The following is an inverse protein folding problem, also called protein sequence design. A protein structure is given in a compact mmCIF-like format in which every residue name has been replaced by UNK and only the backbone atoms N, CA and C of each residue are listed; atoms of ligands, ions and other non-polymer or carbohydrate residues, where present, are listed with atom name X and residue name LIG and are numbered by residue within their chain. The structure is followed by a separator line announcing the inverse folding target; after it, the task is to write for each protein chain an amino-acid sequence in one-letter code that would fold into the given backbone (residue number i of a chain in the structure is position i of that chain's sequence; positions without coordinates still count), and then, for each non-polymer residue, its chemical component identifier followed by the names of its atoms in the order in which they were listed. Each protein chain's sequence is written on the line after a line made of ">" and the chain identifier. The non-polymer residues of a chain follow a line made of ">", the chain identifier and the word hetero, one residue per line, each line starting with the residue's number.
data_IF_883090746490
#
_entry.id   IF_883090746490
#
_cell.length_a   1.000
_cell.length_b   1.000
_cell.length_c   1.000
_cell.angle_alpha   90.00
_cell.angle_beta   90.00
_cell.angle_gamma   90.00
#
_symmetry.space_group_name_H-M   'P 1'
#
loop_
_entity.id
_entity.type
_entity.pdbx_description
1 polymer ?
#
# COMPACT_ATOMS: atom_id res chain seq x y z
N UNK A 1 -9.63 9.95 25.05
CA UNK A 1 -8.11 9.76 24.64
C UNK A 1 -7.69 10.74 23.58
N UNK A 2 -6.49 11.66 23.35
CA UNK A 2 -6.03 11.69 22.22
C UNK A 2 -5.82 10.77 21.19
N UNK A 3 -5.43 11.27 19.86
CA UNK A 3 -5.36 10.40 18.53
C UNK A 3 -5.06 9.29 18.78
N UNK A 4 -3.47 9.00 19.21
CA UNK A 4 -2.56 7.83 19.35
C UNK A 4 -3.52 6.98 20.47
N UNK A 5 -3.34 7.59 21.91
CA UNK A 5 -4.18 6.71 22.80
C UNK A 5 -5.14 5.77 22.30
N UNK A 6 -6.34 6.21 21.65
CA UNK A 6 -7.53 5.60 20.87
C UNK A 6 -7.11 4.50 19.54
N UNK A 7 -5.81 5.21 19.16
CA UNK A 7 -5.48 4.07 18.04
C UNK A 7 -4.87 2.67 18.51
N UNK A 8 -4.02 3.42 19.67
CA UNK A 8 -3.55 2.01 20.72
C UNK A 8 -4.05 1.23 21.71
N UNK A 9 -5.50 1.87 21.65
CA UNK A 9 -6.11 1.16 22.13
C UNK A 9 -7.27 -0.01 21.78
N UNK A 10 -7.71 0.48 20.69
CA UNK A 10 -8.24 -0.91 19.71
C UNK A 10 -6.75 -1.30 19.01
N UNK A 11 -5.85 -1.34 18.77
CA UNK A 11 -5.02 -2.20 18.19
C UNK A 11 -4.47 -3.41 19.12
N UNK A 12 -4.82 -2.86 20.60
CA UNK A 12 -4.72 -3.45 21.56
C UNK A 12 -5.99 -4.84 21.99
N UNK A 13 -7.13 -4.65 20.89
CA UNK A 13 -8.42 -5.31 21.38
C UNK A 13 -8.94 -4.40 22.78
N UNK A 14 -8.64 -2.96 22.83
CA UNK A 14 -9.31 -2.30 23.87
C UNK A 14 -10.30 -1.46 23.31
N UNK A 15 -11.12 -1.51 24.01
CA UNK A 15 -12.49 -0.26 23.18
C UNK A 15 -12.19 1.36 23.68
N UNK A 16 -12.16 2.09 22.27
CA UNK A 16 -11.24 3.42 22.44
C UNK A 16 -12.56 4.22 23.23
N UNK A 17 -12.84 5.63 23.15
CA UNK A 17 -13.95 6.37 23.91
C UNK A 17 -14.61 6.42 22.77
N UNK A 18 -13.99 6.43 21.54
CA UNK A 18 -15.09 6.51 19.67
C UNK A 18 -14.04 5.22 18.81
N UNK A 19 -14.76 5.43 17.75
CA UNK A 19 -14.12 4.26 16.78
C UNK A 19 -12.91 4.96 15.88
N UNK A 20 -12.07 4.74 15.53
CA UNK A 20 -10.75 5.02 14.99
C UNK A 20 -11.03 5.80 14.14
N UNK A 21 -10.73 6.86 13.22
CA UNK A 21 -11.04 7.51 11.66
C UNK A 21 -9.71 7.76 10.79
N UNK A 22 -9.31 6.84 10.24
CA UNK A 22 -8.14 7.14 9.29
C UNK A 22 -9.00 7.64 7.78
N UNK A 23 -8.45 8.91 7.22
CA UNK A 23 -8.71 10.02 5.75
C UNK A 23 -7.55 9.89 5.67
N UNK A 24 -7.10 9.27 4.22
CA UNK A 24 -6.30 9.51 3.37
C UNK A 24 -4.25 9.67 3.87
N UNK A 25 -4.35 8.70 5.12
CA UNK A 25 -3.20 8.60 5.72
C UNK A 25 -2.41 7.79 4.43
N UNK A 26 -3.10 6.56 4.02
CA UNK A 26 -2.12 6.19 2.88
C UNK A 26 -2.90 5.83 1.42
N UNK A 27 -2.16 5.26 0.34
CA UNK A 27 -3.41 5.31 -0.56
C UNK A 27 -4.39 4.40 -0.68
N UNK A 28 -4.35 3.60 0.10
CA UNK A 28 -6.15 2.23 0.50
C UNK A 28 -6.34 2.94 1.31
N UNK A 29 -6.63 4.34 1.88
CA UNK A 29 -7.28 4.90 2.92
C UNK A 29 -7.51 6.76 2.02
N UNK A 30 -7.26 6.48 0.73
CA UNK A 30 -6.92 7.87 0.05
C UNK A 30 -8.92 8.06 -0.48
N UNK A 31 -8.91 9.31 -0.90
CA UNK A 31 -10.23 9.89 -1.04
C UNK A 31 -9.68 10.61 -2.77
N UNK A 32 -10.18 10.35 -3.97
CA UNK A 32 -10.43 11.18 -4.89
C UNK A 32 -10.54 12.54 -5.00
N UNK A 33 -10.02 13.40 -5.39
CA UNK A 33 -10.17 14.72 -5.80
C UNK A 33 -11.33 15.25 -6.24
N UNK A 34 -12.05 14.51 -6.95
CA UNK A 34 -13.71 15.35 -7.60
C UNK A 34 -14.39 15.15 -6.38
N UNK A 35 -14.00 13.57 -5.30
CA UNK A 35 -14.57 13.59 -4.16
C UNK A 35 -14.64 14.22 -2.86
N UNK A 36 -12.83 14.54 -3.14
CA UNK A 36 -12.57 15.71 -2.11
C UNK A 36 -12.99 16.69 -1.95
N UNK A 37 -13.17 17.61 -3.16
CA UNK A 37 -13.69 18.97 -3.41
C UNK A 37 -15.23 19.35 -3.07
N UNK A 38 -15.85 17.90 -3.46
CA UNK A 38 -17.72 18.06 -2.66
C UNK A 38 -17.38 17.91 -1.67
N UNK A 39 -15.98 16.81 -0.50
CA UNK A 39 -16.08 16.84 0.83
C UNK A 39 -16.12 18.38 1.64
N UNK A 40 -14.90 18.78 1.46
CA UNK A 40 -14.80 20.46 1.35
C UNK A 40 -16.22 21.35 1.30
N UNK A 41 -16.64 21.23 -0.27
CA UNK A 41 -17.95 21.98 -0.27
C UNK A 41 -19.07 21.56 1.07
N UNK A 42 -19.31 19.94 1.45
CA UNK A 42 -19.85 19.28 2.33
C UNK A 42 -20.06 20.00 3.85
N UNK A 43 -18.51 20.18 4.00
CA UNK A 43 -18.00 20.66 5.43
C UNK A 43 -17.91 22.08 5.11
N UNK A 44 -18.64 22.83 4.49
CA UNK A 44 -18.54 24.47 4.26
C UNK A 44 -17.06 25.06 4.39
N UNK A 45 -16.41 23.98 3.84
CA UNK A 45 -14.70 24.58 3.93
C UNK A 45 -14.24 25.24 2.24
N UNK A 46 -13.21 26.29 2.29
CA UNK A 46 -13.33 26.92 1.26
C UNK A 46 -13.20 25.86 -0.31
N UNK A 47 -13.30 26.55 -1.66
CA UNK A 47 -12.83 25.69 -2.23
C UNK A 47 -11.65 25.75 -3.23
N UNK A 48 -10.99 25.20 -2.95
CA UNK A 48 -9.82 24.89 -3.25
C UNK A 48 -9.34 24.40 -4.03
N UNK A 49 -8.41 23.97 -5.70
CA UNK A 49 -8.14 23.14 -5.87
C UNK A 49 -7.20 22.03 -5.48
N UNK A 50 -7.67 20.82 -5.48
CA UNK A 50 -6.34 19.60 -4.39
C UNK A 50 -5.23 19.14 -5.21
N UNK A 51 -4.57 19.18 -4.18
CA UNK A 51 -3.25 18.91 -4.72
C UNK A 51 -3.38 17.06 -5.04
N UNK A 52 -2.60 16.74 -5.94
CA UNK A 52 -2.94 15.26 -6.13
C UNK A 52 -1.30 14.76 -6.30
N UNK A 53 -1.64 13.94 -4.50
CA UNK A 53 -0.22 13.39 -4.10
C UNK A 53 -0.30 11.81 -4.72
N UNK A 54 -1.68 11.31 -5.06
CA UNK A 54 -1.08 9.95 -5.30
C UNK A 54 -1.69 9.39 -7.17
N UNK A 55 -0.52 9.92 -7.97
CA UNK A 55 -1.15 9.84 -9.40
C UNK A 55 -1.92 8.89 -9.85
N UNK A 56 -1.90 7.83 -9.55
CA UNK A 56 -2.45 6.87 -10.37
C UNK A 56 -3.80 7.09 -10.26
N UNK A 57 -4.02 6.85 -8.72
CA UNK A 57 -5.76 7.02 -8.32
C UNK A 57 -6.15 8.21 -8.24
N UNK A 58 -5.45 9.07 -8.71
CA UNK A 58 -6.07 10.74 -8.55
C UNK A 58 -6.47 11.25 -7.19
N UNK A 59 -5.54 10.72 -5.88
CA UNK A 59 -6.05 10.80 -4.52
C UNK A 59 -5.65 12.38 -4.23
N UNK A 60 -6.24 13.21 -3.72
CA UNK A 60 -6.01 14.43 -3.23
C UNK A 60 -5.35 14.19 -1.82
N UNK A 61 -4.58 15.37 -1.65
CA UNK A 61 -3.61 15.84 -0.37
C UNK A 61 -4.80 16.33 0.75
N UNK A 62 -5.14 15.44 1.87
CA UNK A 62 -6.33 16.19 3.08
C UNK A 62 -5.54 17.08 3.64
N UNK A 63 -6.06 18.10 3.20
CA UNK A 63 -5.50 19.68 4.29
C UNK A 63 -5.55 19.81 5.78
N UNK A 64 -5.35 19.74 6.28
CA UNK A 64 -5.40 20.31 8.21
C UNK A 64 -6.84 20.67 8.35
N UNK A 65 -7.17 21.39 7.81
CA UNK A 65 -8.84 21.75 8.00
C UNK A 65 -9.89 21.05 8.30
N UNK A 66 -9.56 20.27 6.92
CA UNK A 66 -10.20 18.75 6.72
C UNK A 66 -10.50 17.77 7.88
N UNK A 67 -8.96 18.05 7.94
CA UNK A 67 -8.73 16.80 9.42
C UNK A 67 -9.07 16.58 10.65
N UNK A 68 -9.12 18.14 11.09
CA UNK A 68 -10.07 19.01 12.10
C UNK A 68 -11.06 19.20 11.86
N UNK A 69 -11.93 18.73 11.42
CA UNK A 69 -13.26 19.03 11.14
C UNK A 69 -13.83 17.53 11.04
N UNK A 70 -13.17 16.75 10.70
CA UNK A 70 -13.68 15.15 10.18
C UNK A 70 -12.94 14.05 11.43
N UNK A 71 -12.08 15.14 12.31
CA UNK A 71 -11.44 14.33 13.57
C UNK A 71 -10.68 13.22 14.09
N UNK A 72 -9.77 13.04 12.28
CA UNK A 72 -9.00 11.75 11.87
C UNK A 72 -8.04 11.33 13.16
N UNK A 73 -7.96 10.55 13.23
CA UNK A 73 -7.22 10.21 13.81
C UNK A 73 -5.31 9.50 13.56
N UNK A 74 -5.25 9.09 12.46
CA UNK A 74 -4.06 8.95 11.26
C UNK A 74 -3.50 10.02 10.60
N UNK A 75 -2.29 9.96 10.59
CA UNK A 75 -1.38 10.76 9.82
C UNK A 75 -0.55 10.00 8.66
N UNK A 76 -0.59 10.09 7.53
CA UNK A 76 0.73 9.29 6.70
C UNK A 76 1.96 10.03 6.93
N UNK A 77 2.75 8.97 6.88
CA UNK A 77 4.22 9.67 6.26
C UNK A 77 4.77 9.03 5.26
N UNK A 78 4.88 9.77 3.98
CA UNK A 78 4.59 9.49 2.85
C UNK A 78 6.42 10.05 2.18
N UNK A 79 7.26 8.56 2.28
CA UNK A 79 8.47 8.95 1.34
C UNK A 79 8.04 9.53 -0.32
N UNK A 80 9.16 10.42 -0.60
CA UNK A 80 9.36 11.21 -1.67
C UNK A 80 9.75 10.54 -3.05
N UNK A 81 9.52 10.26 -4.08
CA UNK A 81 9.97 9.75 -5.47
C UNK A 81 11.91 9.04 -5.03
N UNK A 82 12.12 8.66 -5.09
CA UNK A 82 14.01 8.54 -5.56
C UNK A 82 14.70 10.02 -6.33
N UNK A 83 15.47 10.31 -6.15
CA UNK A 83 16.15 11.85 -6.91
C UNK A 83 16.41 11.34 -8.47
N UNK A 84 16.59 9.61 -8.70
CA UNK A 84 16.96 9.66 -10.07
C UNK A 84 15.44 9.63 -11.25
N UNK A 85 14.58 9.68 -10.70
CA UNK A 85 13.54 10.50 -11.33
C UNK A 85 12.37 11.65 -11.09
N UNK A 86 11.70 11.68 -12.02
CA UNK A 86 10.96 12.92 -11.98
C UNK A 86 9.88 12.84 -13.18
N UNK A 87 8.93 13.38 -12.47
CA UNK A 87 7.54 13.10 -13.38
C UNK A 87 7.07 13.62 -14.72
N UNK A 88 7.27 13.58 -15.85
CA UNK A 88 7.25 13.64 -16.97
C UNK A 88 6.15 13.10 -17.39
N UNK A 89 4.87 14.05 -17.88
CA UNK A 89 3.76 14.14 -18.77
C UNK A 89 3.62 14.26 -19.94
N UNK A 90 3.27 13.32 -20.88
CA UNK A 90 2.63 13.39 -22.45
C UNK A 90 1.17 12.78 -22.53
N UNK A 91 0.80 13.70 -23.40
CA UNK A 91 0.01 13.66 -24.36
C UNK A 91 -0.47 13.15 -25.68
N UNK A 92 -1.68 13.00 -25.81
CA UNK A 92 -2.26 12.63 -27.30
C UNK A 92 -3.52 13.45 -27.52
N UNK A 93 -4.14 12.78 -28.82
CA UNK A 93 -5.69 13.51 -29.14
C UNK A 93 -6.80 12.68 -28.11
N UNK A 94 -6.49 11.51 -27.17
CA UNK A 94 -7.41 10.61 -26.39
C UNK A 94 -6.59 10.39 -25.20
N UNK A 95 -5.40 10.70 -24.82
CA UNK A 95 -5.13 10.25 -23.55
C UNK A 95 -3.89 10.60 -22.81
N UNK A 96 -3.64 11.05 -21.26
CA UNK A 96 -2.92 11.56 -20.92
C UNK A 96 -1.69 10.36 -20.46
N UNK A 97 -0.42 10.37 -20.18
CA UNK A 97 0.41 9.64 -20.18
C UNK A 97 1.62 9.95 -19.15
N UNK A 98 2.40 8.56 -18.24
CA UNK A 98 3.64 9.48 -17.50
C UNK A 98 3.65 8.26 -17.27
N UNK A 99 5.37 7.58 -17.54
CA UNK A 99 6.05 6.29 -16.65
C UNK A 99 6.75 6.46 -15.47
N UNK A 100 6.37 5.73 -14.46
CA UNK A 100 6.52 5.77 -13.28
C UNK A 100 8.15 5.36 -12.66
N UNK A 101 8.26 5.77 -11.52
CA UNK A 101 9.97 5.14 -11.29
C UNK A 101 10.75 3.67 -11.64
N UNK A 102 9.28 2.74 -11.46
CA UNK A 102 9.31 1.21 -11.85
C UNK A 102 9.49 1.32 -13.35
N UNK A 103 9.31 2.21 -14.11
CA UNK A 103 9.20 2.14 -15.66
C UNK A 103 7.68 1.56 -16.12
N UNK A 104 7.28 1.64 -15.40
CA UNK A 104 5.65 1.00 -15.62
C UNK A 104 5.28 2.19 -16.53
N UNK A 105 4.59 1.92 -17.82
CA UNK A 105 4.04 3.59 -18.67
C UNK A 105 2.14 3.40 -17.82
N UNK A 106 1.59 3.99 -17.79
CA UNK A 106 0.44 4.63 -17.34
C UNK A 106 -0.32 5.41 -18.02
N UNK A 107 -1.64 5.66 -18.63
CA UNK A 107 -2.31 6.23 -19.26
C UNK A 107 -3.74 6.58 -18.66
N UNK A 108 -4.27 7.42 -18.74
CA UNK A 108 -5.28 8.32 -18.29
C UNK A 108 -6.61 8.85 -19.74
N UNK A 109 -7.86 8.11 -20.02
CA UNK A 109 -8.23 9.36 -21.08
C UNK A 109 -8.44 10.82 -20.46
N UNK A 110 -8.41 11.56 -21.56
CA UNK A 110 -7.99 13.19 -21.45
C UNK A 110 -9.59 13.51 -20.65
N UNK A 111 -10.64 13.45 -21.14
CA UNK A 111 -12.03 14.26 -20.79
C UNK A 111 -12.67 13.34 -19.65
N UNK A 112 -12.92 12.05 -19.43
CA UNK A 112 -13.90 11.38 -18.71
C UNK A 112 -12.63 10.58 -17.68
N UNK A 113 -11.53 9.99 -17.64
CA UNK A 113 -10.88 9.32 -17.01
C UNK A 113 -10.66 9.61 -15.73
N UNK A 114 -10.73 8.97 -14.60
CA UNK A 114 -10.68 8.84 -13.29
C UNK A 114 -8.98 8.31 -12.33
N UNK A 115 -8.56 7.16 -12.85
CA UNK A 115 -7.71 6.74 -12.94
C UNK A 115 -6.63 6.56 -14.05
N UNK A 116 -5.28 5.89 -13.90
CA UNK A 116 -4.56 6.28 -14.91
C UNK A 116 -4.51 4.47 -14.89
N UNK A 117 -4.37 3.85 -16.16
CA UNK A 117 -4.51 2.02 -15.89
C UNK A 117 -3.03 2.03 -16.89
N UNK A 118 -2.58 0.68 -16.48
CA UNK A 118 -1.20 0.26 -17.30
C UNK A 118 -1.67 0.38 -18.18
N UNK A 119 -0.15 0.80 -19.17
CA UNK A 119 -0.78 0.76 -20.68
C UNK A 119 0.38 -0.16 -21.41
N UNK A 120 1.63 -0.42 -20.76
CA UNK A 120 2.92 -0.75 -20.87
C UNK A 120 3.69 -1.34 -20.11
N UNK A 121 4.21 -2.67 -19.57
CA UNK A 121 4.58 -3.44 -18.37
C UNK A 121 6.53 -3.19 -19.08
N UNK A 122 7.49 -2.96 -18.26
CA UNK A 122 8.61 -2.86 -18.24
C UNK A 122 9.54 -4.47 -18.64
N UNK A 123 8.81 -5.38 -17.78
CA UNK A 123 9.55 -6.77 -17.99
C UNK A 123 8.58 -7.33 -19.58
N UNK A 124 7.83 -7.10 -20.01
CA UNK A 124 6.74 -7.68 -21.00
C UNK A 124 7.44 -8.53 -21.65
N UNK A 125 8.53 -8.43 -21.88
CA UNK A 125 9.63 -9.04 -23.08
C UNK A 125 10.60 -10.29 -22.21
N UNK A 126 10.92 -10.04 -21.13
CA UNK A 126 12.00 -11.02 -20.97
C UNK A 126 11.53 -12.55 -20.60
N UNK A 127 12.73 -13.38 -20.89
CA UNK A 127 12.63 -14.51 -21.26
C UNK A 127 13.07 -15.51 -19.83
N UNK A 128 14.54 -14.60 -19.05
CA UNK A 128 15.22 -15.84 -18.20
C UNK A 128 15.15 -14.78 -17.00
N UNK A 129 15.41 -15.45 -15.96
CA UNK A 129 15.76 -14.79 -14.12
C UNK A 129 17.21 -13.85 -14.31
N UNK A 130 18.12 -13.80 -15.38
CA UNK A 130 19.00 -12.98 -15.29
C UNK A 130 18.44 -11.83 -16.51
N UNK A 131 17.12 -11.77 -17.10
CA UNK A 131 17.06 -10.39 -17.34
C UNK A 131 16.80 -9.07 -16.59
N UNK A 132 15.53 -9.63 -15.25
CA UNK A 132 15.56 -9.27 -13.99
C UNK A 132 16.69 -8.32 -13.44
N UNK A 133 17.65 -8.96 -13.44
CA UNK A 133 18.84 -9.06 -12.75
C UNK A 133 19.08 -7.50 -13.64
N UNK A 134 19.54 -7.08 -14.99
CA UNK A 134 20.12 -6.66 -15.75
C UNK A 134 19.10 -5.05 -15.51
N UNK A 135 17.62 -5.34 -14.77
CA UNK A 135 16.95 -3.82 -14.85
C UNK A 135 16.99 -3.25 -14.00
N UNK A 136 17.12 -1.72 -14.64
CA UNK A 136 17.37 -0.39 -13.49
C UNK A 136 16.19 0.01 -12.61
N UNK A 137 16.03 -1.48 -11.93
CA UNK A 137 14.80 -1.07 -11.03
C UNK A 137 14.99 0.27 -9.78
N UNK A 138 14.59 0.94 -9.85
CA UNK A 138 14.63 2.37 -8.58
C UNK A 138 15.26 2.07 -7.42
N UNK A 139 16.47 3.43 -7.15
CA UNK A 139 17.12 2.94 -5.81
C UNK A 139 15.47 3.11 -5.08
N UNK A 140 15.38 2.11 -3.95
CA UNK A 140 14.87 1.60 -2.85
C UNK A 140 15.29 2.53 -1.39
N UNK A 141 16.15 2.65 -1.59
CA UNK A 141 17.24 3.11 -0.42
C UNK A 141 17.65 4.74 -0.51
N UNK A 142 17.24 5.33 -1.42
CA UNK A 142 17.84 6.87 -1.77
C UNK A 142 17.32 7.50 -0.80
N UNK A 143 18.41 7.98 -0.02
CA UNK A 143 18.35 9.19 0.58
C UNK A 143 17.04 10.27 0.59
N UNK A 144 16.88 10.58 -0.55
CA UNK A 144 15.85 11.99 -1.11
C UNK A 144 14.45 11.76 -0.62
N UNK A 145 14.02 10.04 -0.44
CA UNK A 145 12.95 9.42 -0.09
C UNK A 145 12.95 10.34 1.00
N UNK A 146 13.22 9.96 2.35
CA UNK A 146 13.51 9.86 3.14
C UNK A 146 13.81 11.48 4.02
N UNK A 147 13.94 12.45 3.37
CA UNK A 147 13.94 14.05 3.54
C UNK A 147 13.00 14.34 4.51
N UNK A 148 12.94 14.83 5.59
CA UNK A 148 11.59 15.42 6.47
C UNK A 148 11.02 14.40 7.24
N UNK A 149 10.86 13.62 7.11
CA UNK A 149 10.21 11.91 7.31
C UNK A 149 10.74 12.29 8.94
N UNK A 150 11.41 12.08 9.66
CA UNK A 150 11.61 12.48 10.94
C UNK A 150 11.14 13.47 11.80
N UNK A 151 11.61 15.03 11.12
CA UNK A 151 10.99 16.33 11.93
C UNK A 151 9.32 16.10 11.68
N UNK A 152 8.49 15.67 10.47
CA UNK A 152 7.26 15.80 10.76
C UNK A 152 7.09 14.38 11.78
N UNK A 153 7.43 13.07 11.75
CA UNK A 153 7.58 12.28 12.65
C UNK A 153 7.42 12.51 14.39
N UNK A 154 8.58 13.37 14.66
CA UNK A 154 8.54 14.01 16.11
C UNK A 154 7.03 15.10 16.28
N UNK A 155 7.16 15.93 14.99
CA UNK A 155 6.33 17.02 15.61
C UNK A 155 5.25 16.68 15.95
N UNK A 156 4.40 15.70 14.79
CA UNK A 156 3.00 14.98 15.25
C UNK A 156 2.82 14.14 16.34
N UNK A 157 3.90 13.22 16.86
CA UNK A 157 4.17 12.68 18.50
C UNK A 157 3.95 13.74 19.44
N UNK A 158 4.73 14.86 19.43
CA UNK A 158 4.76 15.63 20.35
C UNK A 158 2.84 16.59 20.74
N UNK A 159 2.37 16.52 19.27
CA UNK A 159 0.90 16.47 19.31
C UNK A 159 0.24 15.49 19.82
N UNK A 160 0.73 14.10 19.87
CA UNK A 160 -0.50 13.37 20.39
C UNK A 160 -1.08 12.56 19.33
N UNK A 161 -0.64 12.66 17.82
CA UNK A 161 -0.77 11.78 16.64
C UNK A 161 -0.60 10.63 15.93
N UNK A 162 -1.22 9.54 15.71
CA UNK A 162 -0.80 8.32 15.41
C UNK A 162 -0.10 8.02 13.87
N UNK A 163 1.07 7.71 14.00
CA UNK A 163 1.31 7.46 11.99
C UNK A 163 1.72 6.36 11.55
N UNK A 164 0.71 5.97 10.36
CA UNK A 164 1.08 5.09 9.52
C UNK A 164 2.23 5.11 8.45
N UNK A 165 3.05 4.20 8.29
CA UNK A 165 3.74 4.27 6.77
C UNK A 165 3.64 3.36 5.65
N UNK A 166 3.56 3.49 4.48
CA UNK A 166 3.43 2.57 3.69
C UNK A 166 4.77 2.58 3.47
N UNK A 167 4.43 1.01 2.19
CA UNK A 167 5.33 0.29 1.53
C UNK A 167 5.87 1.45 0.59
N UNK A 168 6.93 0.89 0.02
CA UNK A 168 7.80 1.98 -1.21
C UNK A 168 6.38 1.49 -2.81
N UNK A 169 5.98 0.24 -2.64
CA UNK A 169 5.24 -0.22 -3.79
C UNK A 169 4.34 -1.40 -3.29
N UNK A 170 3.53 -1.73 -4.09
CA UNK A 170 1.95 -2.71 -3.87
C UNK A 170 3.17 -4.25 -3.54
N UNK A 171 2.33 -5.79 -3.05
CA UNK A 171 2.99 -6.43 -2.62
C UNK A 171 3.54 -7.50 -4.32
N UNK A 172 3.70 -8.64 -4.09
CA UNK A 172 4.32 -9.14 -4.99
C UNK A 172 3.46 -9.83 -6.18
N UNK A 173 2.38 -10.48 -5.88
CA UNK A 173 1.52 -10.29 -6.90
C UNK A 173 1.00 -9.28 -7.93
N UNK A 174 0.87 -8.06 -7.41
CA UNK A 174 0.19 -6.78 -8.05
C UNK A 174 1.38 -6.18 -9.15
N UNK A 175 2.94 -6.23 -8.06
CA UNK A 175 3.67 -5.41 -9.09
C UNK A 175 4.42 -6.66 -9.93
N UNK A 176 4.12 -7.85 -9.68
CA UNK A 176 4.84 -8.84 -10.87
C UNK A 176 3.73 -8.60 -11.76
N UNK A 177 2.39 -8.47 -11.93
CA UNK A 177 1.25 -7.88 -12.86
C UNK A 177 1.41 -6.64 -13.67
N UNK A 178 2.03 -5.71 -12.74
CA UNK A 178 2.44 -4.60 -13.35
C UNK A 178 3.90 -4.20 -14.24
N UNK A 179 4.82 -5.19 -13.56
CA UNK A 179 5.83 -5.43 -13.95
C UNK A 179 6.01 -5.99 -15.13
N UNK A 180 5.66 -7.31 -15.28
CA UNK A 180 5.75 -8.23 -16.52
C UNK A 180 4.60 -8.53 -17.08
N UNK A 181 3.74 -7.87 -17.20
CA UNK A 181 2.73 -7.62 -17.35
C UNK A 181 1.55 -9.07 -17.06
N UNK A 182 -0.05 -8.64 -16.88
CA UNK A 182 -0.66 -9.51 -15.98
C UNK A 182 -0.78 -10.66 -16.71
N UNK A 183 -1.18 -11.17 -18.00
CA UNK A 183 -1.20 -12.02 -18.57
C UNK A 183 0.22 -13.23 -18.68
N UNK A 184 1.28 -12.39 -19.05
CA UNK A 184 2.85 -12.88 -18.76
C UNK A 184 3.02 -13.48 -17.40
N UNK A 185 2.71 -12.76 -16.31
CA UNK A 185 3.10 -12.73 -14.92
C UNK A 185 2.22 -14.29 -14.28
N UNK A 186 0.82 -14.73 -14.61
CA UNK A 186 0.30 -15.48 -14.46
C UNK A 186 0.63 -16.85 -15.41
N UNK A 187 0.93 -16.46 -16.47
CA UNK A 187 1.96 -18.03 -17.60
C UNK A 187 2.88 -18.19 -16.40
N UNK A 188 4.07 -17.28 -16.17
CA UNK A 188 4.91 -17.84 -15.63
C UNK A 188 4.61 -18.43 -13.94
N UNK A 189 3.92 -18.16 -13.09
CA UNK A 189 3.26 -18.85 -11.88
C UNK A 189 2.74 -20.02 -12.42
N UNK A 190 2.12 -20.42 -13.06
CA UNK A 190 2.17 -21.42 -14.04
C UNK A 190 2.84 -22.62 -14.76
N UNK A 191 3.68 -21.80 -15.30
CA UNK A 191 4.75 -22.85 -16.42
C UNK A 191 6.24 -22.63 -16.61
N UNK A 192 6.45 -21.36 -15.99
CA UNK A 192 7.73 -20.94 -15.46
C UNK A 192 8.21 -20.10 -14.29
N UNK A 193 7.91 -21.41 -12.92
CA UNK A 193 8.09 -20.48 -11.79
C UNK A 193 9.45 -20.06 -11.26
N UNK A 194 10.76 -20.48 -12.14
CA UNK A 194 12.46 -19.44 -12.28
C UNK A 194 12.29 -18.31 -12.80
N UNK A 195 11.35 -18.03 -12.83
CA UNK A 195 11.07 -17.01 -13.63
C UNK A 195 10.26 -15.94 -12.52
N UNK A 196 9.17 -16.08 -12.40
CA UNK A 196 8.29 -15.47 -12.05
C UNK A 196 8.78 -15.26 -9.87
N UNK A 197 9.43 -16.50 -9.54
CA UNK A 197 9.82 -16.79 -8.46
C UNK A 197 10.99 -15.34 -8.12
N UNK A 198 12.21 -15.21 -9.51
CA UNK A 198 12.92 -14.29 -9.50
C UNK A 198 12.48 -13.32 -9.30
N UNK A 199 11.89 -12.50 -9.82
CA UNK A 199 11.03 -11.56 -9.91
C UNK A 199 9.97 -11.27 -8.71
N UNK A 200 9.50 -12.14 -7.77
CA UNK A 200 9.28 -12.39 -6.53
C UNK A 200 10.21 -11.79 -5.25
N UNK A 201 11.00 -12.49 -5.78
CA UNK A 201 12.50 -12.37 -5.17
C UNK A 201 13.33 -11.07 -4.73
N UNK A 202 13.32 -10.50 -6.18
CA UNK A 202 13.52 -9.13 -6.51
C UNK A 202 12.58 -8.17 -6.07
N UNK A 203 11.62 -8.23 -5.93
CA UNK A 203 10.36 -6.88 -5.22
C UNK A 203 10.91 -7.03 -3.32
N UNK A 204 10.82 -8.62 -3.38
CA UNK A 204 11.20 -8.55 -1.88
C UNK A 204 12.39 -7.83 -1.12
N UNK A 205 13.24 -8.31 -1.78
CA UNK A 205 14.65 -7.58 -1.59
C UNK A 205 15.01 -6.17 -1.71
N UNK A 206 14.29 -5.53 -2.83
CA UNK A 206 13.83 -3.95 -2.87
C UNK A 206 13.02 -3.64 -1.91
N UNK A 207 11.79 -4.12 -1.11
CA UNK A 207 11.28 -3.57 -0.28
C UNK A 207 11.86 -3.92 0.77
N UNK A 208 12.96 -4.75 0.89
CA UNK A 208 13.59 -4.77 2.79
C UNK A 208 14.53 -3.90 2.50
N UNK A 209 14.75 -3.59 1.60
CA UNK A 209 16.27 -2.04 1.33
C UNK A 209 15.83 -1.25 1.91
N UNK A 210 14.45 -0.81 0.98
CA UNK A 210 13.59 0.21 1.57
C UNK A 210 13.24 0.16 3.19
N UNK A 211 12.83 -0.95 3.72
CA UNK A 211 12.41 -0.86 4.99
C UNK A 211 13.84 -0.53 5.85
N UNK A 212 14.50 -1.39 5.39
CA UNK A 212 15.64 -1.16 6.44
C UNK A 212 16.21 0.35 6.53
N UNK A 213 15.85 1.08 5.62
CA UNK A 213 16.70 2.29 5.36
C UNK A 213 15.67 3.38 6.49
N UNK A 214 13.74 3.31 5.89
CA UNK A 214 13.15 3.92 6.88
C UNK A 214 12.75 3.85 7.44
N UNK A 215 13.21 2.58 8.86
CA UNK A 215 12.31 2.59 9.67
C UNK A 215 13.82 2.60 10.69
N UNK A 216 15.22 2.93 10.24
CA UNK A 216 16.19 3.44 10.35
C UNK A 216 16.12 4.87 11.23
N UNK A 217 15.26 5.44 10.36
CA UNK A 217 15.02 6.96 10.41
C UNK A 217 13.99 6.96 11.69
N UNK A 218 12.83 6.53 10.82
CA UNK A 218 11.09 6.50 11.83
C UNK A 218 10.83 5.14 12.22
N UNK A 219 11.48 4.82 12.51
CA UNK A 219 10.83 3.03 13.21
C UNK A 219 10.31 3.15 14.39
N UNK A 220 11.04 4.19 15.34
CA UNK A 220 10.80 4.38 16.79
C UNK A 220 9.63 5.81 17.10
N UNK A 221 9.01 5.98 15.84
CA UNK A 221 8.21 7.06 15.97
C UNK A 221 6.69 6.45 15.01
N UNK A 222 6.67 5.32 14.51
CA UNK A 222 5.34 4.90 13.61
C UNK A 222 4.61 4.04 14.50
N UNK A 223 3.07 4.06 14.55
CA UNK A 223 2.58 3.09 15.20
C UNK A 223 1.77 1.81 14.16
N UNK A 224 1.89 2.27 13.17
CA UNK A 224 1.49 1.16 11.97
C UNK A 224 2.21 1.20 10.84
N UNK A 225 2.49 0.11 10.32
CA UNK A 225 3.26 -0.40 9.12
C UNK A 225 2.49 -0.97 8.02
N UNK A 226 1.96 -0.14 6.47
CA UNK A 226 0.62 -0.83 5.72
C UNK A 226 1.93 -1.31 4.40
N UNK A 227 1.57 -2.95 4.57
CA UNK A 227 1.94 -3.32 3.21
C UNK A 227 0.64 -3.96 3.05
N UNK A 228 0.61 -4.14 1.33
CA UNK A 228 -0.05 -5.15 1.09
C UNK A 228 -0.10 -5.63 -0.12
N UNK A 229 -0.88 -6.50 -1.05
CA UNK A 229 -1.12 -7.29 -2.36
C UNK A 229 -2.14 -7.56 -2.28
N UNK A 230 -3.20 -7.29 -3.35
CA UNK A 230 -4.19 -7.74 -4.11
C UNK A 230 -4.61 -9.04 -4.45
N UNK A 231 -4.97 -9.94 -3.13
CA UNK A 231 -4.35 -11.67 -3.59
C UNK A 231 -5.99 -12.38 -3.47
N UNK A 232 -7.03 -11.77 -3.34
CA UNK A 232 -8.37 -11.75 -3.76
C UNK A 232 -9.00 -11.60 -4.90
N UNK A 233 -9.91 -12.13 -5.76
CA UNK A 233 -10.69 -11.60 -6.28
C UNK A 233 -12.42 -11.59 -5.77
N UNK A 234 -13.42 -11.59 -6.62
CA UNK A 234 -14.49 -11.35 -5.98
C UNK A 234 -14.89 -12.82 -5.32
N UNK A 235 -15.00 -13.70 -6.09
CA UNK A 235 -15.34 -15.14 -5.64
C UNK A 235 -14.61 -15.87 -4.70
N UNK A 236 -12.83 -16.01 -5.47
CA UNK A 236 -12.03 -16.51 -4.63
C UNK A 236 -10.57 -15.98 -4.79
N UNK A 237 -9.59 -16.46 -4.07
CA UNK A 237 -8.14 -16.32 -4.90
C UNK A 237 -7.72 -15.77 -6.33
N UNK A 238 -6.99 -15.01 -6.52
CA UNK A 238 -6.18 -14.98 -7.84
C UNK A 238 -5.16 -16.15 -8.13
N UNK A 239 -4.91 -16.98 -7.11
CA UNK A 239 -3.84 -17.84 -7.37
C UNK A 239 -4.77 -18.72 -6.21
N UNK A 240 -4.18 -20.59 -6.73
CA UNK A 240 -4.54 -21.45 -5.65
C UNK A 240 -3.92 -21.00 -4.43
N UNK A 241 -5.03 -21.39 -3.59
CA UNK A 241 -4.53 -21.46 -1.85
C UNK A 241 -2.87 -22.47 -1.97
N UNK A 242 -2.65 -23.27 -2.30
CA UNK A 242 -1.30 -23.83 -2.29
C UNK A 242 -0.35 -22.78 -3.15
N UNK A 243 -0.39 -22.62 -4.18
CA UNK A 243 0.27 -21.94 -4.87
C UNK A 243 0.42 -20.55 -4.34
N UNK A 244 -0.25 -20.18 -3.46
CA UNK A 244 0.33 -18.69 -2.42
C UNK A 244 0.76 -18.97 -1.09
N UNK A 245 0.19 -20.16 -1.00
CA UNK A 245 1.41 -21.03 0.39
C UNK A 245 2.79 -20.93 -0.47
N UNK A 246 3.06 -21.75 -1.65
CA UNK A 246 4.39 -21.80 -2.28
C UNK A 246 5.09 -21.18 -2.46
N UNK A 247 4.79 -19.65 -3.00
CA UNK A 247 5.63 -18.73 -3.57
C UNK A 247 5.51 -17.60 -2.58
N UNK A 248 4.09 -16.68 -2.32
CA UNK A 248 3.96 -15.57 -1.66
C UNK A 248 4.29 -15.50 -0.23
N UNK A 249 4.03 -16.64 0.61
CA UNK A 249 3.61 -16.91 2.31
C UNK A 249 5.15 -16.81 2.50
N UNK A 250 6.07 -17.82 2.06
CA UNK A 250 7.45 -17.50 2.89
C UNK A 250 8.23 -15.83 2.38
N UNK A 251 8.07 -15.52 1.46
CA UNK A 251 8.40 -14.25 1.07
C UNK A 251 7.95 -12.92 2.00
N UNK A 252 6.80 -13.25 2.00
CA UNK A 252 5.57 -11.92 2.66
C UNK A 252 6.45 -12.31 4.26
N UNK A 253 6.41 -13.42 4.98
CA UNK A 253 7.01 -14.05 6.23
C UNK A 253 8.52 -13.14 6.58
N UNK A 254 9.47 -13.60 5.58
CA UNK A 254 10.50 -12.76 5.68
C UNK A 254 10.20 -11.30 5.58
N UNK A 255 9.57 -10.67 4.90
CA UNK A 255 9.38 -9.43 4.53
C UNK A 255 8.89 -8.69 6.62
N UNK A 256 7.66 -9.44 6.90
CA UNK A 256 7.50 -9.15 7.79
C UNK A 256 8.04 -9.22 9.26
N UNK A 257 8.60 -10.33 8.98
CA UNK A 257 10.07 -10.42 10.22
C UNK A 257 11.12 -9.44 9.94
N UNK A 258 11.23 -9.29 8.74
CA UNK A 258 12.19 -8.09 8.83
C UNK A 258 12.04 -6.95 9.28
N UNK A 259 10.52 -6.35 9.04
CA UNK A 259 9.78 -5.10 9.59
C UNK A 259 10.00 -5.21 11.18
N UNK A 260 8.96 -6.01 11.79
CA UNK A 260 8.92 -6.53 13.25
C UNK A 260 10.38 -6.76 14.21
N UNK A 261 11.31 -7.01 12.93
CA UNK A 261 12.67 -6.48 14.13
C UNK A 261 12.84 -5.38 14.23
N UNK A 262 12.62 -4.41 13.24
CA UNK A 262 13.08 -3.43 13.07
C UNK A 262 12.30 -1.78 13.95
N UNK A 263 11.12 -2.16 13.75
CA UNK A 263 9.67 -1.73 14.28
C UNK A 263 8.91 -2.87 15.48
N UNK A 264 9.56 -2.92 16.86
CA UNK A 264 8.77 -4.18 17.04
C UNK A 264 7.56 -3.54 17.93
N UNK A 265 7.37 -2.30 18.06
CA UNK A 265 6.13 -1.75 18.39
C UNK A 265 5.08 -1.40 17.87
N UNK A 266 5.34 -1.27 15.96
CA UNK A 266 4.53 -1.11 15.32
C UNK A 266 3.52 -2.21 15.13
N UNK A 267 2.03 -1.81 14.47
CA UNK A 267 1.44 -3.14 14.25
C UNK A 267 1.48 -3.29 12.58
N UNK A 268 1.34 -4.18 11.98
CA UNK A 268 1.00 -4.27 10.43
C UNK A 268 0.02 -4.34 9.94
N UNK A 269 0.03 -3.34 9.16
CA UNK A 269 -1.46 -3.54 8.53
C UNK A 269 -1.36 -4.05 6.91
N UNK A 270 -2.47 -4.96 6.99
CA UNK A 270 -1.83 -5.77 5.60
C UNK A 270 -3.56 -5.45 4.67
N UNK A 271 -3.14 -4.53 2.96
CA UNK A 271 -3.94 -4.36 2.47
C UNK A 271 -4.26 -5.57 1.30
N UNK A 272 -5.33 -6.35 1.38
CA UNK A 272 -5.88 -7.14 0.08
C UNK A 272 -7.59 -7.45 -0.13
N UNK A 273 -7.35 -6.60 -1.26
CA UNK A 273 -8.97 -6.36 -1.86
C UNK A 273 -9.49 -8.03 -1.89
N UNK A 274 -10.52 -8.28 -2.12
CA UNK A 274 -11.31 -9.46 -2.29
C UNK A 274 -11.41 -10.41 -1.31
N UNK A 275 -11.91 -11.79 -2.11
CA UNK A 275 -11.78 -13.24 -1.37
C UNK A 275 -10.39 -13.56 -0.89
N UNK A 276 -10.04 -13.25 0.81
CA UNK A 276 -8.82 -13.63 1.35
C UNK A 276 -8.99 -14.43 2.28
N UNK A 277 -10.29 -15.39 2.24
CA UNK A 277 -10.95 -15.98 3.54
C UNK A 277 -10.02 -17.16 3.71
N UNK A 278 -9.45 -18.20 2.78
CA UNK A 278 -8.29 -19.18 2.67
C UNK A 278 -6.96 -18.72 3.26
N UNK A 279 -7.18 -17.52 2.93
CA UNK A 279 -5.30 -17.14 3.78
C UNK A 279 -5.49 -16.70 4.97
N UNK A 280 -6.30 -16.19 5.16
CA UNK A 280 -6.51 -15.16 6.63
C UNK A 280 -5.44 -15.79 7.46
N UNK A 281 -5.62 -17.15 8.05
CA UNK A 281 -5.11 -18.11 8.95
C UNK A 281 -3.60 -17.59 8.53
N UNK A 282 -2.79 -17.96 7.52
CA UNK A 282 -1.73 -18.11 7.06
C UNK A 282 -0.91 -16.44 7.01
N UNK A 283 -2.03 -15.30 6.69
CA UNK A 283 -1.68 -14.30 7.01
C UNK A 283 -1.75 -13.38 8.52
N UNK A 284 -2.47 -14.34 9.27
CA UNK A 284 -2.26 -13.92 11.18
C UNK A 284 -1.06 -14.86 11.02
N UNK A 285 -0.60 -15.97 10.91
CA UNK A 285 0.65 -16.65 11.12
C UNK A 285 2.23 -15.87 11.02
N UNK A 286 1.79 -15.26 9.75
CA UNK A 286 3.27 -14.26 9.47
C UNK A 286 3.43 -13.24 9.53
N UNK A 287 2.43 -13.13 10.55
CA UNK A 287 2.14 -11.65 11.40
C UNK A 287 1.84 -10.47 11.07
N UNK A 288 1.10 -10.71 9.98
CA UNK A 288 -0.15 -9.26 10.12
C UNK A 288 -1.13 -9.06 11.10
N UNK A 289 -1.36 -8.02 11.34
CA UNK A 289 -1.95 -7.61 12.77
C UNK A 289 -3.19 -6.58 12.39
N UNK A 290 -3.82 -5.95 11.31
CA UNK A 290 -4.69 -5.33 10.77
C UNK A 290 -5.19 -5.85 9.38
N UNK A 291 -6.01 -6.38 9.15
CA UNK A 291 -6.73 -6.37 8.29
C UNK A 291 -7.82 -5.10 7.36
N UNK A 292 -7.40 -4.95 5.68
CA UNK A 292 -7.90 -3.84 5.05
C UNK A 292 -7.96 -4.35 3.69
N UNK A 293 -8.77 -4.03 2.99
CA UNK A 293 -10.48 -3.64 3.70
C UNK A 293 -11.17 -5.22 4.35
N UNK A 294 -12.06 -5.18 5.00
CA UNK A 294 -12.92 -6.36 5.13
C UNK A 294 -14.13 -6.06 3.90
N UNK A 295 -13.81 -6.52 2.48
CA UNK A 295 -14.37 -6.30 1.56
C UNK A 295 -15.80 -7.10 1.39
N UNK A 296 -16.62 -6.74 2.62
CA UNK A 296 -18.02 -7.07 2.67
C UNK A 296 -18.96 -7.98 1.47
N UNK A 297 -18.55 -7.17 0.53
CA UNK A 297 -19.03 -7.57 -1.13
C UNK A 297 -18.63 -8.61 -1.84
N UNK A 298 -17.46 -9.45 -1.30
CA UNK A 298 -16.92 -10.66 -1.42
C UNK A 298 -17.23 -12.01 -1.10
N UNK A 299 -17.06 -13.09 -1.49
CA UNK A 299 -17.57 -13.87 -1.18
C UNK A 299 -17.06 -14.20 0.21
N UNK A 300 -17.42 -14.99 0.95
CA UNK A 300 -17.16 -15.22 2.30
C UNK A 300 -16.32 -14.80 3.31
N UNK A 301 -16.66 -13.23 3.27
CA UNK A 301 -16.26 -11.87 3.77
C UNK A 301 -16.95 -11.46 4.96
N UNK A 302 -18.08 -11.85 5.23
CA UNK A 302 -18.82 -11.71 6.20
C UNK A 302 -18.29 -11.25 7.26
N UNK A 303 -18.58 -9.43 7.65
CA UNK A 303 -17.94 -9.29 8.72
C UNK A 303 -18.09 -9.90 10.20
N UNK A 304 -19.86 -10.56 10.59
CA UNK A 304 -19.51 -10.68 11.99
C UNK A 304 -18.99 -12.40 11.91
N UNK A 305 -18.70 -13.01 10.81
CA UNK A 305 -18.22 -14.24 10.61
C UNK A 305 -16.70 -14.46 11.26
N UNK A 306 -16.09 -13.51 10.13
CA UNK A 306 -14.41 -13.06 10.07
C UNK A 306 -14.50 -12.41 11.63
N UNK A 307 -15.33 -11.65 12.38
CA UNK A 307 -15.04 -11.04 13.57
C UNK A 307 -15.12 -12.47 15.15
N UNK A 308 -15.70 -13.53 14.28
CA UNK A 308 -16.22 -14.82 15.35
C UNK A 308 -14.68 -15.32 15.50
N UNK A 309 -14.34 -15.65 14.21
CA UNK A 309 -13.44 -16.27 13.66
C UNK A 309 -11.54 -15.90 14.04
N UNK A 310 -11.53 -14.66 13.26
CA UNK A 310 -10.60 -14.00 13.42
C UNK A 310 -10.55 -12.99 14.24
N UNK A 311 -11.24 -12.28 14.86
CA UNK A 311 -11.08 -10.77 15.63
C UNK A 311 -10.32 -10.98 17.01
N UNK A 312 -9.84 -11.81 17.85
CA UNK A 312 -8.80 -12.54 18.63
C UNK A 312 -7.56 -12.29 18.43
N UNK A 313 -7.19 -12.20 16.96
CA UNK A 313 -6.03 -11.94 15.89
C UNK A 313 -6.27 -10.70 15.39
N UNK A 314 -6.92 -10.42 14.55
CA UNK A 314 -6.78 -9.31 13.69
C UNK A 314 -7.46 -8.07 14.05
N UNK A 315 -7.63 -6.81 14.22
CA UNK A 315 -7.75 -5.72 14.07
C UNK A 315 -8.12 -5.19 12.82
#
# INVERSE_FOLDING_TARGET
>A
MNSRERILATLRHEEPDCVPYDLSSTPVTGIHHLAYRRLRKALGLPDTEPHIWHLMQQLAWVEDDVHEVMQTDVRGLRPQPPSTWSLQMSEDAGYVYYTDEWGITRRKQRDNGYYFDICASPLSDIKRPADIERYPFPDSADDARFVGLRDLAEKGRAEGRSFILGGICPGMLEMGQWLRGFENFYCDLAGDRPLAEALCDKIIELKMQYWTKVLGIVGDLVDVIQEGDDYGGQNDLLVSPQLWREIFKPRLARLIKHIKTRAPNASLFFHACGCVYDVLPDLIEVGVDILNPVQVSAARMDSRQLKREFGNDLT
#
